data_IF_437699143670
#
_entry.id   IF_437699143670
#
_cell.length_a   1.000
_cell.length_b   1.000
_cell.length_c   1.000
_cell.angle_alpha   90.00
_cell.angle_beta   90.00
_cell.angle_gamma   90.00
#
_symmetry.space_group_name_H-M   'P 1'
#
loop_
_entity.id
_entity.type
_entity.pdbx_description
1 polymer ?
#
# COMPACT_ATOMS: atom_id res chain seq x y z
N UNK A 1 1.85 -5.03 10.34
CA UNK A 1 2.35 -5.71 9.19
C UNK A 1 4.16 -6.09 9.40
N UNK A 2 3.46 -7.43 9.53
CA UNK A 2 5.13 -7.83 10.03
C UNK A 2 5.75 -8.33 9.14
N UNK A 3 5.08 -8.37 7.71
CA UNK A 3 5.75 -9.12 6.20
C UNK A 3 6.70 -8.09 5.46
N UNK A 4 5.90 -7.01 6.21
CA UNK A 4 6.90 -5.38 5.34
C UNK A 4 8.39 -5.39 6.19
N UNK A 5 8.76 -5.65 7.53
CA UNK A 5 9.63 -5.27 8.14
C UNK A 5 10.84 -6.35 7.91
N UNK A 6 10.21 -7.55 7.44
CA UNK A 6 11.33 -8.99 7.10
C UNK A 6 12.17 -8.80 6.29
N UNK A 7 11.33 -7.64 4.88
CA UNK A 7 12.36 -7.64 3.66
C UNK A 7 12.83 -6.45 3.67
N UNK A 8 12.49 -5.49 4.50
CA UNK A 8 13.53 -4.56 4.74
C UNK A 8 14.85 -4.33 6.08
N UNK A 9 14.81 -4.96 7.15
CA UNK A 9 15.36 -4.78 8.03
C UNK A 9 16.36 -6.26 8.08
N UNK A 10 16.84 -7.14 7.38
CA UNK A 10 17.88 -7.62 7.27
C UNK A 10 17.58 -8.89 8.46
N UNK A 11 16.59 -9.17 8.87
CA UNK A 11 15.93 -9.86 9.79
C UNK A 11 15.11 -11.30 9.02
N UNK A 12 15.70 -12.01 7.72
CA UNK A 12 15.80 -13.15 7.57
C UNK A 12 14.68 -13.28 6.80
N UNK A 13 14.23 -14.66 6.28
CA UNK A 13 13.29 -15.06 4.93
C UNK A 13 11.68 -15.26 5.74
N UNK A 14 10.99 -14.27 4.73
CA UNK A 14 9.97 -14.59 5.20
C UNK A 14 9.05 -15.84 4.17
N UNK A 15 8.91 -17.31 4.66
CA UNK A 15 7.86 -18.58 4.17
C UNK A 15 6.18 -17.68 3.87
N UNK A 16 6.13 -16.80 3.03
CA UNK A 16 4.86 -16.37 2.53
C UNK A 16 4.42 -17.42 1.05
N UNK A 17 3.52 -17.81 0.65
CA UNK A 17 3.21 -18.65 -0.58
C UNK A 17 3.69 -18.53 -1.90
N UNK A 18 4.43 -17.20 -1.98
CA UNK A 18 5.17 -16.61 -2.68
C UNK A 18 6.53 -17.15 -2.80
N UNK A 19 7.13 -17.56 -1.53
CA UNK A 19 8.10 -17.97 -1.63
C UNK A 19 9.25 -17.34 -1.05
N UNK A 20 10.85 -17.64 -0.88
CA UNK A 20 11.45 -16.91 -0.81
C UNK A 20 11.72 -15.59 -1.84
N UNK A 21 11.80 -14.22 -1.41
CA UNK A 21 11.86 -13.38 -1.99
C UNK A 21 13.25 -12.37 -1.79
N UNK A 22 14.26 -12.20 -2.34
CA UNK A 22 15.75 -12.25 -2.10
C UNK A 22 15.22 -10.57 -2.61
N UNK A 23 16.45 -9.84 -1.91
CA UNK A 23 16.78 -8.62 -1.94
C UNK A 23 16.59 -7.98 -3.32
N UNK A 24 15.72 -7.22 -3.86
CA UNK A 24 15.47 -6.51 -5.44
C UNK A 24 14.71 -6.93 -5.93
N UNK A 25 13.73 -8.15 -5.47
CA UNK A 25 12.91 -8.60 -6.22
C UNK A 25 11.74 -7.22 -6.06
N UNK A 26 10.91 -7.12 -7.50
CA UNK A 26 9.73 -6.75 -7.05
C UNK A 26 8.48 -7.17 -6.17
N UNK A 27 7.95 -5.75 -5.86
CA UNK A 27 7.11 -6.32 -5.08
C UNK A 27 7.79 -6.65 -3.43
N UNK A 28 6.85 -6.01 -2.38
CA UNK A 28 5.86 -6.01 -2.09
C UNK A 28 5.50 -4.12 -2.07
N UNK A 29 6.65 -3.80 -2.28
CA UNK A 29 6.45 -2.19 -2.65
C UNK A 29 7.10 -2.09 -3.93
N UNK A 30 6.12 -1.01 -5.17
CA UNK A 30 6.82 -0.69 -5.95
C UNK A 30 7.45 0.50 -6.17
N UNK A 31 8.34 0.47 -7.58
CA UNK A 31 8.91 2.17 -7.64
C UNK A 31 7.36 2.35 -9.05
N UNK A 32 6.82 3.58 -8.71
CA UNK A 32 6.03 4.73 -9.36
C UNK A 32 6.85 5.55 -10.05
N UNK A 33 6.09 6.50 -10.54
CA UNK A 33 7.02 7.52 -11.19
C UNK A 33 7.38 8.94 -9.96
N UNK A 34 6.71 8.80 -9.42
CA UNK A 34 6.82 10.22 -8.32
C UNK A 34 6.96 9.31 -6.68
N UNK A 35 6.88 8.31 -6.08
CA UNK A 35 7.67 7.77 -4.95
C UNK A 35 7.31 5.98 -5.50
N UNK A 36 6.72 5.50 -4.11
CA UNK A 36 6.55 4.07 -4.06
C UNK A 36 4.89 3.76 -3.56
N UNK A 37 4.47 2.69 -4.01
CA UNK A 37 3.09 2.11 -3.71
C UNK A 37 3.16 0.27 -3.51
N UNK A 38 2.34 -0.13 -2.89
CA UNK A 38 1.75 -1.16 -2.28
C UNK A 38 0.59 -1.59 -2.85
N UNK A 39 -0.07 -3.14 -3.20
CA UNK A 39 -0.93 -3.29 -3.67
C UNK A 39 -1.17 -5.30 -3.34
N UNK A 40 -2.47 -5.57 -2.82
CA UNK A 40 -2.32 -7.39 -2.84
C UNK A 40 -2.70 -7.57 -3.94
N UNK A 41 -2.62 -7.98 -4.88
CA UNK A 41 -2.55 -8.44 -6.30
C UNK A 41 -3.34 -9.31 -6.18
N UNK A 42 -3.31 -10.77 -5.64
CA UNK A 42 -4.16 -11.38 -5.25
C UNK A 42 -5.35 -11.94 -4.99
N UNK A 43 -5.78 -10.52 -4.73
CA UNK A 43 -7.31 -10.03 -3.81
C UNK A 43 -7.04 -9.00 -4.88
N UNK A 44 -6.96 -8.58 -5.76
CA UNK A 44 -7.80 -8.24 -6.80
C UNK A 44 -8.84 -8.41 -7.50
N UNK A 45 -10.17 -7.79 -6.81
CA UNK A 45 -11.39 -8.24 -7.42
C UNK A 45 -11.53 -7.78 -9.05
N UNK A 46 -11.50 -6.56 -9.40
CA UNK A 46 -12.11 -5.95 -10.55
C UNK A 46 -10.56 -6.27 -11.33
N UNK A 47 -10.79 -7.54 -11.69
CA UNK A 47 -9.26 -8.07 -12.30
C UNK A 47 -8.33 -7.13 -13.63
N UNK A 48 -9.08 -7.21 -14.45
CA UNK A 48 -9.31 -6.89 -15.83
C UNK A 48 -8.86 -4.91 -15.84
N UNK A 49 -10.12 -4.84 -15.12
CA UNK A 49 -9.62 -3.03 -15.10
C UNK A 49 -8.60 -2.54 -14.20
N UNK A 50 -7.80 -3.07 -13.29
CA UNK A 50 -6.85 -3.17 -12.40
C UNK A 50 -5.47 -3.51 -13.06
N UNK A 51 -5.49 -4.44 -14.07
CA UNK A 51 -4.68 -4.64 -14.92
C UNK A 51 -4.36 -3.58 -15.98
N UNK A 52 -5.60 -2.90 -16.15
CA UNK A 52 -5.20 -1.65 -17.02
C UNK A 52 -4.76 -0.58 -16.24
N UNK A 53 -5.33 -0.32 -15.25
CA UNK A 53 -5.06 0.51 -14.37
C UNK A 53 -3.52 0.81 -14.31
N UNK A 54 -2.75 -0.38 -14.40
CA UNK A 54 -1.32 -0.87 -13.96
C UNK A 54 -0.65 -0.81 -15.14
N UNK A 55 -1.11 -0.72 -16.22
CA UNK A 55 -0.97 -0.67 -17.86
C UNK A 55 -0.25 -1.94 -18.00
N UNK A 56 -0.80 -2.69 -17.74
CA UNK A 56 -0.59 -4.31 -18.53
C UNK A 56 -2.14 -5.31 -18.37
N UNK A 57 -2.60 -4.36 -19.68
CA UNK A 57 -3.73 -4.90 -19.97
C UNK A 57 -3.56 -5.92 -20.49
N UNK A 58 -3.07 -6.29 -21.27
CA UNK A 58 -2.91 -8.18 -21.80
C UNK A 58 -2.87 -9.31 -21.06
N UNK A 59 -2.64 -8.68 -19.16
CA UNK A 59 -2.34 -9.78 -18.23
C UNK A 59 -4.11 -9.67 -17.88
N UNK A 60 -4.80 -8.27 -17.78
CA UNK A 60 -5.89 -8.51 -17.35
C UNK A 60 -6.66 -9.73 -18.73
N UNK A 61 -6.34 -9.87 -19.85
CA UNK A 61 -6.98 -10.99 -20.44
C UNK A 61 -6.82 -12.51 -20.00
N UNK A 62 -6.22 -12.46 -19.81
CA UNK A 62 -5.87 -14.20 -19.22
C UNK A 62 -7.22 -14.87 -18.30
N UNK A 63 -7.76 -15.57 -18.90
CA UNK A 63 -8.94 -15.94 -18.33
C UNK A 63 -8.61 -16.70 -17.08
N UNK A 64 -7.97 -17.03 -17.18
CA UNK A 64 -7.42 -18.16 -15.80
C UNK A 64 -6.98 -17.18 -14.33
N UNK A 65 -6.76 -15.69 -14.49
CA UNK A 65 -6.17 -14.92 -13.68
C UNK A 65 -7.38 -14.04 -13.30
N UNK A 66 -8.30 -14.27 -14.24
CA UNK A 66 -9.47 -13.07 -13.84
C UNK A 66 -10.87 -13.89 -13.03
N UNK A 67 -10.78 -14.94 -12.21
CA UNK A 67 -11.46 -15.19 -11.16
C UNK A 67 -10.29 -15.14 -9.80
N UNK A 68 -10.85 -14.81 -8.55
CA UNK A 68 -10.26 -14.42 -7.35
C UNK A 68 -9.86 -15.73 -7.07
N UNK A 69 -10.57 -16.61 -6.97
CA UNK A 69 -10.43 -17.80 -6.37
C UNK A 69 -9.25 -18.57 -6.91
N UNK A 70 -8.83 -18.78 -6.14
CA UNK A 70 -6.97 -19.58 -6.54
C UNK A 70 -5.80 -18.75 -7.23
N UNK A 71 -6.35 -17.59 -7.54
CA UNK A 71 -5.61 -16.64 -8.07
C UNK A 71 -3.92 -16.77 -7.13
N UNK A 72 -4.17 -16.29 -5.72
CA UNK A 72 -2.89 -16.44 -4.77
C UNK A 72 -2.27 -17.53 -4.84
N UNK A 73 -2.96 -18.48 -5.17
CA UNK A 73 -2.09 -19.92 -5.45
C UNK A 73 -1.33 -20.50 -6.39
N UNK A 74 -1.41 -19.39 -7.57
CA UNK A 74 -0.52 -19.21 -8.89
C UNK A 74 0.60 -18.79 -8.78
N UNK A 75 1.23 -18.85 -9.59
CA UNK A 75 2.50 -18.02 -10.22
C UNK A 75 2.24 -16.82 -10.72
N UNK A 76 2.54 -16.03 -10.00
CA UNK A 76 2.33 -14.76 -10.43
C UNK A 76 3.50 -13.48 -10.43
N UNK A 77 4.54 -14.52 -10.57
CA UNK A 77 6.39 -13.96 -10.77
C UNK A 77 6.28 -13.54 -12.29
N UNK A 78 5.88 -13.46 -12.98
CA UNK A 78 5.63 -12.94 -14.54
C UNK A 78 4.81 -11.26 -14.36
N UNK A 79 3.22 -11.51 -13.71
CA UNK A 79 2.77 -10.31 -13.26
C UNK A 79 3.49 -9.88 -12.64
N UNK A 80 4.28 -9.71 -11.46
CA UNK A 80 4.82 -8.97 -10.71
C UNK A 80 6.57 -7.92 -11.30
N UNK A 81 7.32 -8.84 -12.43
CA UNK A 81 7.53 -8.29 -13.28
C UNK A 81 6.87 -7.34 -14.48
N UNK A 82 5.91 -7.45 -14.73
CA UNK A 82 5.07 -6.82 -16.02
C UNK A 82 5.07 -5.54 -15.23
N UNK A 83 4.65 -5.27 -13.54
CA UNK A 83 4.14 -4.41 -13.23
C UNK A 83 5.10 -3.51 -12.95
N UNK A 84 6.62 -4.03 -12.48
CA UNK A 84 7.48 -3.75 -12.45
C UNK A 84 8.15 -2.09 -13.43
N UNK A 85 7.90 -3.11 -14.27
CA UNK A 85 8.45 -2.18 -16.01
C UNK A 85 7.18 -1.43 -15.92
N UNK A 86 5.62 -1.38 -16.08
CA UNK A 86 5.37 -0.54 -16.07
C UNK A 86 5.15 0.44 -15.75
N UNK A 87 5.29 0.45 -13.76
CA UNK A 87 4.92 1.38 -12.78
C UNK A 87 5.82 2.35 -12.54
N UNK A 88 7.01 2.58 -13.44
CA UNK A 88 8.02 3.44 -13.16
C UNK A 88 7.23 4.62 -13.93
N UNK A 89 6.73 4.18 -14.97
CA UNK A 89 5.81 5.76 -15.96
C UNK A 89 4.28 6.07 -15.55
N UNK A 90 3.90 5.36 -14.14
CA UNK A 90 2.74 5.99 -13.15
C UNK A 90 2.92 6.68 -12.56
N UNK A 91 2.02 7.77 -12.30
CA UNK A 91 2.10 8.58 -10.51
C UNK A 91 0.91 7.88 -9.55
N UNK A 92 1.68 7.09 -8.28
CA UNK A 92 1.35 6.65 -7.14
C UNK A 92 -0.40 7.07 -6.85
N UNK A 93 -0.22 8.39 -6.72
CA UNK A 93 -1.68 8.92 -6.43
C UNK A 93 -3.05 8.31 -7.37
N UNK A 94 -2.41 8.81 -8.70
CA UNK A 94 -3.56 8.57 -9.46
C UNK A 94 -3.85 6.94 -9.54
N UNK A 95 -2.84 6.43 -9.57
CA UNK A 95 -2.62 4.77 -9.76
C UNK A 95 -4.08 4.46 -8.45
N UNK A 96 -3.49 4.93 -7.23
CA UNK A 96 -4.03 4.33 -6.08
C UNK A 96 -5.10 4.94 -5.67
N UNK A 97 -5.66 6.20 -6.26
CA UNK A 97 -7.11 6.40 -6.60
C UNK A 97 -7.78 5.45 -7.48
N UNK A 98 -7.61 4.91 -8.82
CA UNK A 98 -8.26 4.06 -9.83
C UNK A 98 -8.31 2.95 -8.80
N UNK A 99 -7.34 2.57 -8.40
CA UNK A 99 -7.58 0.81 -7.75
C UNK A 99 -8.22 1.06 -6.24
N UNK A 100 -8.54 2.08 -5.56
CA UNK A 100 -9.12 2.20 -4.44
C UNK A 100 -10.96 2.02 -5.05
N UNK A 101 -11.06 2.79 -6.11
CA UNK A 101 -12.50 2.99 -6.76
C UNK A 101 -13.07 1.52 -7.21
N UNK A 102 -11.58 0.67 -7.88
CA UNK A 102 -12.03 -1.05 -7.76
C UNK A 102 -11.76 -2.05 -6.99
N UNK A 103 -12.10 -1.17 -5.61
CA UNK A 103 -11.89 -2.13 -4.24
C UNK A 103 -10.36 -2.82 -4.14
N UNK A 104 -9.68 -2.27 -5.19
CA UNK A 104 -8.33 -3.39 -5.01
C UNK A 104 -7.60 -2.80 -3.91
N UNK A 105 -7.02 -3.81 -3.09
CA UNK A 105 -6.47 -3.24 -1.73
C UNK A 105 -4.78 -3.16 -2.27
N UNK A 106 -4.89 -1.72 -2.08
CA UNK A 106 -3.70 -0.55 -2.40
C UNK A 106 -3.19 0.24 -1.13
N UNK A 107 -1.97 0.67 -1.39
CA UNK A 107 -1.60 1.48 -0.58
C UNK A 107 -0.06 2.68 -0.84
N UNK A 108 -0.03 4.18 -0.39
CA UNK A 108 0.78 4.72 -0.99
C UNK A 108 1.39 4.73 0.24
N UNK A 109 3.31 4.62 -0.44
CA UNK A 109 4.21 5.01 0.77
C UNK A 109 3.99 6.44 1.00
N UNK A 110 4.10 6.91 2.16
CA UNK A 110 3.74 8.64 2.58
C UNK A 110 4.85 9.12 2.95
N UNK A 111 5.81 10.24 2.92
CA UNK A 111 6.85 10.89 4.01
C UNK A 111 5.72 11.29 5.32
N UNK A 112 6.67 11.88 6.44
CA UNK A 112 6.27 12.97 7.38
C UNK A 112 5.68 13.66 6.52
N UNK A 113 5.55 14.46 5.80
CA UNK A 113 4.86 15.65 5.40
C UNK A 113 3.49 15.92 4.87
N UNK A 114 2.95 14.16 4.11
CA UNK A 114 2.48 13.86 3.12
C UNK A 114 1.29 13.37 4.64
N UNK A 115 1.70 12.28 5.34
CA UNK A 115 1.09 11.79 6.37
C UNK A 115 0.81 13.65 7.28
N UNK A 116 1.04 14.33 7.73
CA UNK A 116 0.64 15.48 8.58
C UNK A 116 -0.31 16.31 7.75
N UNK A 117 -0.49 16.30 6.05
CA UNK A 117 -1.16 16.99 5.61
C UNK A 117 -2.66 15.81 4.97
N UNK A 118 -2.39 14.88 5.31
CA UNK A 118 -3.27 13.74 5.16
C UNK A 118 -4.45 14.07 5.27
N UNK A 119 -5.93 14.52 4.71
CA UNK A 119 -7.73 14.70 5.26
C UNK A 119 -7.73 13.61 6.00
N UNK A 120 -7.43 12.35 5.71
CA UNK A 120 -8.09 11.37 6.01
C UNK A 120 -7.53 10.92 7.19
N UNK A 121 -6.24 11.44 8.07
CA UNK A 121 -5.42 11.34 9.16
C UNK A 121 -5.66 12.58 10.38
N UNK A 122 -5.57 13.67 9.68
CA UNK A 122 -6.45 14.50 10.17
C UNK A 122 -7.99 14.68 10.42
N UNK A 123 -8.85 14.10 9.82
CA UNK A 123 -10.32 13.85 10.37
C UNK A 123 -10.15 12.77 11.54
N UNK A 124 -9.34 11.74 11.79
CA UNK A 124 -9.21 11.05 12.66
C UNK A 124 -8.24 11.47 14.16
N UNK A 125 -7.82 12.89 13.96
CA UNK A 125 -6.80 13.72 14.60
C UNK A 125 -5.69 12.57 15.05
N UNK A 126 -4.99 12.18 13.89
CA UNK A 126 -4.02 11.29 14.14
C UNK A 126 -2.64 11.95 14.29
N UNK A 127 -2.35 13.23 13.91
CA UNK A 127 -1.44 14.47 14.48
C UNK A 127 -2.23 15.31 14.93
N UNK A 128 -2.16 15.70 16.20
CA UNK A 128 -2.85 17.02 16.93
C UNK A 128 -2.09 17.82 17.09
N UNK A 129 -2.49 19.58 17.18
CA UNK A 129 -1.41 20.41 18.40
C UNK A 129 -1.80 19.93 19.78
N UNK A 130 -0.88 20.00 20.30
CA UNK A 130 -0.66 20.08 21.70
C UNK A 130 0.17 21.23 22.03
N UNK A 131 0.48 21.67 23.96
CA UNK A 131 0.90 22.60 24.42
C UNK A 131 2.27 22.21 25.16
N UNK A 132 3.52 22.14 24.82
CA UNK A 132 4.95 22.26 25.67
C UNK A 132 5.14 23.28 25.84
N UNK A 133 4.68 23.36 27.18
CA UNK A 133 5.36 25.06 28.15
C UNK A 133 4.77 26.06 27.36
N UNK A 134 5.38 26.75 26.50
CA UNK A 134 5.13 28.61 25.75
C UNK A 134 5.08 27.89 24.59
N UNK A 135 4.94 26.95 24.31
CA UNK A 135 5.23 26.50 22.55
C UNK A 135 3.64 25.50 21.96
N UNK A 136 3.33 25.35 21.24
CA UNK A 136 2.51 25.07 20.29
C UNK A 136 3.27 24.19 19.73
N UNK A 137 3.10 22.51 19.75
CA UNK A 137 3.90 21.58 18.82
C UNK A 137 2.89 20.75 18.16
N UNK A 138 3.51 20.09 17.79
CA UNK A 138 2.70 18.58 16.52
C UNK A 138 2.70 17.56 17.22
N UNK A 139 1.79 16.40 17.82
CA UNK A 139 2.10 15.31 18.53
C UNK A 139 1.64 14.16 17.49
N UNK A 140 1.91 12.79 17.97
CA UNK A 140 0.76 11.84 17.64
C UNK A 140 -0.48 12.15 18.72
N UNK A 141 -1.65 12.03 18.19
CA UNK A 141 -2.94 11.59 18.68
C UNK A 141 -3.63 10.52 19.47
N UNK A 142 -4.37 10.36 20.26
CA UNK A 142 -4.70 9.38 21.50
C UNK A 142 -4.84 7.88 20.55
N UNK A 143 -3.88 7.29 20.30
CA UNK A 143 -3.73 5.86 19.62
C UNK A 143 -5.38 5.29 19.83
N UNK A 144 -6.03 5.49 20.55
CA UNK A 144 -7.94 5.10 20.90
C UNK A 144 -8.84 6.03 21.57
N UNK A 145 -9.99 5.87 19.96
CA UNK A 145 -10.82 6.39 20.56
C UNK A 145 -12.10 6.07 21.01
N UNK A 146 -11.99 6.68 22.56
CA UNK A 146 -12.96 5.96 23.77
C UNK A 146 -13.73 6.69 24.07
N UNK A 147 -15.13 6.11 24.41
CA UNK A 147 -16.77 6.31 24.75
C UNK A 147 -16.68 5.94 26.05
N UNK A 148 -17.32 6.44 26.89
CA UNK A 148 -17.84 7.78 27.26
C UNK A 148 -16.64 8.84 27.55
N UNK A 149 -15.30 8.11 28.08
CA UNK A 149 -13.82 8.86 28.83
C UNK A 149 -13.11 8.80 27.45
N UNK A 150 -12.85 9.96 26.71
CA UNK A 150 -12.36 10.53 25.32
C UNK A 150 -10.34 10.47 26.23
N UNK A 151 -9.42 9.51 25.84
CA UNK A 151 -8.26 9.71 25.72
C UNK A 151 -8.11 10.92 24.99
N UNK A 152 -7.18 11.96 25.35
CA UNK A 152 -6.78 13.22 24.69
C UNK A 152 -5.31 13.11 25.17
N UNK A 153 -4.47 13.62 24.50
CA UNK A 153 -2.98 14.38 24.84
C UNK A 153 -3.21 15.95 25.11
N UNK A 154 -2.83 15.95 26.11
CA UNK A 154 -2.89 17.62 26.34
C UNK A 154 -1.50 18.47 26.19
#
# INVERSE_FOLDING_TARGET
AWAIAAVYDDLGDNAAPAGHRPRGRPGPLWDAADGRINFGIGDFHNWTEAMTVLGVSEIGEIEELIPDIGRHAKDLRFINQAIADSLPKLERWPVFHQLARLRCISGVMQNVHEVIDNEQLREREFVVETRLEDRTVRAAGAPAKLTPSPWRVN
#
